data_IF_441866416572
#
_entry.id   IF_441866416572
#
_cell.length_a   1.000
_cell.length_b   1.000
_cell.length_c   1.000
_cell.angle_alpha   90.00
_cell.angle_beta   90.00
_cell.angle_gamma   90.00
#
_symmetry.space_group_name_H-M   'P 1'
#
loop_
_entity.id
_entity.type
_entity.pdbx_description
1 polymer ?
#
# COMPACT_ATOMS: atom_id res chain seq x y z
N UNK A 1 8.62 -23.30 13.83
CA UNK A 1 7.33 -23.64 13.94
C UNK A 1 6.46 -22.63 14.89
N UNK A 2 6.27 -21.91 15.59
CA UNK A 2 6.03 -21.05 16.53
C UNK A 2 5.37 -19.80 16.11
N UNK A 3 4.87 -19.14 14.52
CA UNK A 3 4.53 -18.61 14.19
C UNK A 3 3.08 -18.37 14.13
N UNK A 4 2.77 -20.15 13.71
CA UNK A 4 1.21 -20.65 12.95
C UNK A 4 0.33 -20.95 14.13
N UNK A 5 0.97 -21.33 16.14
CA UNK A 5 0.20 -21.10 17.23
C UNK A 5 -1.02 -20.21 17.94
N UNK A 6 0.12 -19.08 17.24
CA UNK A 6 -0.40 -17.62 17.63
C UNK A 6 -1.85 -17.29 17.10
N UNK A 7 -2.35 -17.99 15.86
CA UNK A 7 -3.27 -17.73 15.00
C UNK A 7 -4.15 -18.09 15.04
N UNK A 8 -4.36 -19.66 15.74
CA UNK A 8 -5.30 -20.50 15.97
C UNK A 8 -6.39 -20.15 17.19
N UNK A 9 -5.14 -19.93 18.41
CA UNK A 9 -5.57 -19.94 20.10
C UNK A 9 -5.80 -18.59 20.10
N UNK A 10 -5.78 -17.16 20.20
CA UNK A 10 -5.74 -15.90 20.26
C UNK A 10 -7.62 -15.79 19.67
N UNK A 11 -8.28 -15.21 20.84
CA UNK A 11 -9.36 -14.07 19.61
C UNK A 11 -8.69 -13.92 18.64
N UNK A 12 -9.35 -13.70 17.10
CA UNK A 12 -8.89 -13.19 16.32
C UNK A 12 -9.71 -11.93 16.41
N UNK A 13 -8.88 -10.80 17.34
CA UNK A 13 -9.10 -9.45 17.02
C UNK A 13 -8.91 -8.69 15.66
N UNK A 14 -9.66 -8.08 14.96
CA UNK A 14 -9.49 -7.56 13.87
C UNK A 14 -8.68 -6.88 13.51
N UNK A 15 -8.34 -6.07 14.66
CA UNK A 15 -7.12 -5.31 14.81
C UNK A 15 -5.72 -5.96 14.48
N UNK A 16 -5.68 -7.27 14.82
CA UNK A 16 -4.25 -8.14 14.80
C UNK A 16 -4.53 -8.51 12.79
N UNK A 17 -5.24 -8.58 12.36
CA UNK A 17 -5.22 -8.70 11.04
C UNK A 17 -4.40 -8.10 10.42
N UNK A 18 -4.59 -6.56 10.22
CA UNK A 18 -4.75 -5.48 9.90
C UNK A 18 -2.90 -5.30 9.17
N UNK A 19 -2.14 -5.45 9.89
CA UNK A 19 -0.83 -5.40 9.66
C UNK A 19 -0.46 -5.81 8.35
N UNK A 20 -0.54 -7.50 8.34
CA UNK A 20 -0.10 -8.32 7.46
C UNK A 20 -0.68 -8.32 6.09
N UNK A 21 -2.14 -7.90 5.98
CA UNK A 21 -2.75 -7.30 4.54
C UNK A 21 -2.50 -6.43 3.85
N UNK A 22 -2.13 -5.36 4.76
CA UNK A 22 -0.87 -4.18 4.20
C UNK A 22 -0.07 -4.34 3.74
N UNK A 23 0.81 -5.29 3.89
CA UNK A 23 2.10 -5.61 3.54
C UNK A 23 1.99 -6.71 2.24
N UNK A 24 0.62 -7.73 2.43
CA UNK A 24 0.84 -8.15 0.98
C UNK A 24 0.19 -7.70 -0.14
N UNK A 25 -0.90 -6.62 0.07
CA UNK A 25 -0.92 -5.32 -0.91
C UNK A 25 0.05 -4.58 -1.37
N UNK A 26 0.59 -3.76 -0.72
CA UNK A 26 2.32 -3.24 -0.60
C UNK A 26 3.14 -4.37 -1.62
N UNK A 27 3.60 -5.69 -1.60
CA UNK A 27 4.05 -6.85 -2.55
C UNK A 27 3.77 -6.75 -3.69
N UNK A 28 2.34 -6.91 -3.63
CA UNK A 28 1.42 -7.00 -5.01
C UNK A 28 1.53 -5.90 -5.77
N UNK A 29 1.56 -4.73 -5.34
CA UNK A 29 1.96 -2.86 -6.06
C UNK A 29 2.95 -2.91 -6.51
N UNK A 30 4.06 -3.66 -5.70
CA UNK A 30 5.26 -3.47 -6.02
C UNK A 30 5.59 -4.16 -7.19
N UNK A 31 5.65 -5.91 -7.16
CA UNK A 31 5.40 -6.51 -7.98
C UNK A 31 4.70 -6.30 -9.59
N UNK A 32 3.18 -5.38 -9.62
CA UNK A 32 2.49 -4.20 -10.79
C UNK A 32 3.89 -3.44 -11.20
N UNK A 33 3.81 -2.50 -10.01
CA UNK A 33 5.05 -1.63 -10.66
C UNK A 33 6.19 -2.06 -11.06
N UNK A 34 6.87 -3.07 -10.66
CA UNK A 34 8.39 -3.50 -11.65
C UNK A 34 7.61 -4.34 -12.94
N UNK A 35 6.66 -4.95 -12.79
CA UNK A 35 6.13 -5.36 -14.47
C UNK A 35 5.79 -4.24 -15.51
N UNK A 36 5.47 -3.75 -15.17
CA UNK A 36 4.96 -2.30 -16.07
C UNK A 36 6.20 -1.86 -16.33
N UNK A 37 7.19 -1.35 -15.59
CA UNK A 37 8.51 -0.83 -15.55
C UNK A 37 9.21 -1.64 -17.11
N UNK A 38 9.70 -3.09 -16.32
CA UNK A 38 10.00 -3.75 -17.42
C UNK A 38 8.86 -3.85 -19.07
N UNK A 39 7.97 -3.88 -19.07
CA UNK A 39 7.12 -3.96 -20.05
C UNK A 39 7.30 -2.43 -20.59
N UNK A 40 7.39 -1.35 -20.38
CA UNK A 40 7.85 0.26 -21.03
C UNK A 40 9.51 0.04 -21.58
N UNK A 41 9.93 -0.67 -20.96
CA UNK A 41 11.37 -0.69 -21.66
C UNK A 41 12.00 -1.94 -22.53
N UNK A 42 10.84 -2.70 -22.85
CA UNK A 42 11.20 -4.16 -23.13
C UNK A 42 11.66 -3.86 -24.91
N UNK A 43 11.43 -2.45 -25.50
CA UNK A 43 12.50 -2.66 -26.45
C UNK A 43 13.60 -2.19 -25.97
N UNK A 44 14.66 -2.11 -25.18
CA UNK A 44 15.71 -2.11 -24.86
C UNK A 44 16.52 -3.25 -25.34
N UNK A 45 15.90 -4.84 -24.98
CA UNK A 45 16.37 -6.19 -24.73
C UNK A 45 15.56 -7.06 -25.55
N UNK A 46 15.84 -8.00 -26.78
CA UNK A 46 15.74 -9.08 -26.93
C UNK A 46 15.06 -9.70 -26.63
N UNK A 47 15.32 -10.41 -25.31
CA UNK A 47 14.74 -10.99 -24.17
C UNK A 47 13.43 -10.79 -23.59
N UNK A 48 13.47 -9.42 -23.28
CA UNK A 48 12.29 -8.55 -22.80
C UNK A 48 11.06 -8.49 -23.46
N UNK A 49 11.33 -8.17 -25.02
CA UNK A 49 10.46 -8.33 -26.21
C UNK A 49 10.23 -9.44 -26.15
N UNK A 50 10.47 -10.69 -26.72
CA UNK A 50 10.03 -12.06 -27.02
C UNK A 50 8.55 -12.59 -25.42
N UNK A 51 9.07 -11.70 -24.02
CA UNK A 51 8.61 -12.07 -22.84
C UNK A 51 7.31 -11.40 -22.49
N UNK A 52 7.38 -10.24 -23.19
CA UNK A 52 6.68 -9.06 -23.08
C UNK A 52 4.77 -9.77 -22.87
N UNK A 53 4.16 -10.14 -23.68
CA UNK A 53 2.91 -10.97 -23.33
C UNK A 53 2.99 -11.80 -22.30
N UNK A 54 3.79 -12.26 -21.57
CA UNK A 54 3.93 -12.81 -20.59
C UNK A 54 3.75 -11.96 -19.47
N UNK A 55 4.62 -11.17 -19.22
CA UNK A 55 4.96 -9.80 -18.90
C UNK A 55 3.23 -9.34 -18.53
N UNK A 56 2.94 -8.84 -19.67
CA UNK A 56 1.30 -8.15 -19.08
C UNK A 56 0.78 -9.11 -18.65
N UNK A 57 0.02 -10.35 -18.94
CA UNK A 57 -0.80 -10.99 -18.21
C UNK A 57 -0.02 -11.35 -16.51
N UNK A 58 1.11 -11.26 -16.23
CA UNK A 58 1.15 -11.09 -14.75
C UNK A 58 0.88 -10.17 -14.22
N UNK A 59 1.50 -8.83 -14.66
CA UNK A 59 1.85 -8.05 -14.23
C UNK A 59 -0.31 -7.43 -14.10
N UNK A 60 -0.88 -7.61 -15.06
CA UNK A 60 -2.18 -7.55 -14.95
C UNK A 60 -2.96 -8.71 -13.18
N UNK A 61 -2.44 -9.35 -13.72
CA UNK A 61 -3.15 -10.78 -12.67
C UNK A 61 -2.73 -10.03 -11.37
N UNK A 62 -1.68 -9.57 -11.11
CA UNK A 62 -0.86 -9.26 -9.90
C UNK A 62 -1.92 -7.73 -9.14
N UNK A 63 -2.03 -6.66 -10.33
CA UNK A 63 -3.04 -5.49 -10.06
C UNK A 63 -3.97 -5.98 -9.80
N UNK A 64 -4.62 -6.70 -10.63
CA UNK A 64 -5.93 -7.17 -10.16
C UNK A 64 -6.26 -7.89 -8.94
N UNK A 65 -5.45 -8.71 -8.56
CA UNK A 65 -5.11 -8.87 -7.02
C UNK A 65 -5.08 -7.84 -5.96
N UNK A 66 -4.09 -6.44 -5.94
CA UNK A 66 -4.12 -5.84 -5.31
C UNK A 66 -5.19 -4.42 -5.17
N UNK A 67 -5.96 -4.74 -6.62
CA UNK A 67 -7.16 -4.35 -6.92
C UNK A 67 -8.32 -4.80 -5.67
N UNK A 68 -8.04 -5.59 -5.64
CA UNK A 68 -9.34 -6.54 -4.74
C UNK A 68 -8.79 -6.54 -3.26
N UNK A 69 -7.85 -6.33 -2.81
CA UNK A 69 -7.53 -5.56 -1.39
C UNK A 69 -8.35 -4.12 -1.26
N UNK A 70 -8.67 -3.29 -1.90
CA UNK A 70 -8.35 -2.18 -1.67
C UNK A 70 -9.75 -2.10 -0.86
N UNK A 71 -10.85 -2.42 -1.60
CA UNK A 71 -12.31 -2.32 -0.78
C UNK A 71 -12.03 -3.04 0.93
N UNK A 72 -11.27 -4.08 0.67
CA UNK A 72 -11.34 -4.66 2.03
C UNK A 72 -9.83 -3.31 3.16
N UNK A 73 -9.30 -3.15 2.26
CA UNK A 73 -8.44 -2.31 3.40
C UNK A 73 -9.31 -0.64 3.69
N UNK A 74 -10.12 0.02 2.77
CA UNK A 74 -11.14 1.35 2.98
C UNK A 74 -12.11 0.50 3.94
N UNK A 75 -12.90 -0.72 4.06
CA UNK A 75 -13.56 -1.22 5.03
C UNK A 75 -12.73 -1.02 5.99
N UNK A 76 -11.64 -1.70 6.45
CA UNK A 76 -11.05 -1.71 7.77
C UNK A 76 -10.34 -0.51 8.20
N UNK A 77 -10.04 0.17 7.28
CA UNK A 77 -9.79 2.27 7.65
C UNK A 77 -10.74 2.62 8.58
N UNK A 78 -12.03 2.79 7.63
CA UNK A 78 -13.63 3.18 8.63
C UNK A 78 -13.81 2.56 9.40
N UNK A 79 -13.54 1.47 9.31
CA UNK A 79 -13.71 0.51 10.88
C UNK A 79 -13.08 0.82 12.23
N UNK A 80 -11.32 1.07 11.70
CA UNK A 80 -10.33 1.78 12.60
C UNK A 80 -11.20 2.80 13.22
N UNK A 81 -11.27 3.61 11.99
CA UNK A 81 -10.95 5.45 12.73
C UNK A 81 -12.50 5.76 12.91
N UNK A 82 -12.71 5.25 12.21
CA UNK A 82 -14.90 5.89 12.51
C UNK A 82 -15.23 5.15 13.56
N UNK A 83 -15.50 3.67 13.89
CA UNK A 83 -15.83 2.86 14.67
C UNK A 83 -15.18 2.35 15.96
N UNK A 84 -14.24 2.32 15.86
CA UNK A 84 -13.33 2.22 17.07
C UNK A 84 -12.67 3.21 17.77
N UNK A 85 -13.16 4.73 17.13
CA UNK A 85 -12.68 5.73 17.93
C UNK A 85 -10.86 5.55 18.16
N UNK A 86 -9.89 4.91 17.38
CA UNK A 86 -8.80 5.02 18.05
C UNK A 86 -7.96 6.18 18.08
N UNK A 87 -7.29 6.27 18.98
CA UNK A 87 -6.72 7.66 19.66
C UNK A 87 -5.80 8.08 18.63
N UNK A 88 -6.04 9.00 17.95
CA UNK A 88 -5.00 9.84 16.84
C UNK A 88 -3.74 9.86 17.84
N UNK A 89 -2.83 8.89 18.26
CA UNK A 89 -1.44 8.40 18.54
C UNK A 89 -0.99 8.20 17.49
N UNK A 90 0.68 8.54 16.88
CA UNK A 90 1.04 8.08 15.96
C UNK A 90 1.61 6.70 16.50
N UNK A 91 1.07 5.54 15.86
CA UNK A 91 1.74 4.25 15.69
C UNK A 91 2.36 4.35 14.38
N UNK A 92 3.68 3.56 14.37
CA UNK A 92 4.64 3.46 13.46
C UNK A 92 3.59 2.42 12.09
N UNK A 93 2.74 1.61 12.67
CA UNK A 93 2.03 0.84 11.78
C UNK A 93 1.62 1.36 10.86
N UNK A 94 1.09 2.55 10.94
CA UNK A 94 0.43 3.64 9.95
C UNK A 94 1.42 3.63 8.94
N UNK A 95 2.22 3.84 8.49
CA UNK A 95 3.51 3.73 7.84
C UNK A 95 3.25 2.59 6.90
N UNK A 96 2.81 1.43 7.30
CA UNK A 96 2.93 -0.22 6.93
C UNK A 96 1.03 -0.39 5.98
N UNK A 97 0.54 1.43 6.18
CA UNK A 97 -0.76 1.08 5.69
C UNK A 97 -0.89 2.12 4.10
N UNK A 98 0.18 3.38 4.45
CA UNK A 98 -0.34 4.26 3.45
C UNK A 98 0.80 3.96 2.55
N UNK A 99 2.04 3.63 2.22
CA UNK A 99 2.69 2.88 1.75
C UNK A 99 1.86 1.98 0.38
N UNK A 100 1.00 1.18 0.99
CA UNK A 100 1.07 0.18 -0.46
C UNK A 100 0.17 0.97 -1.11
N UNK A 101 -0.84 2.23 -0.91
CA UNK A 101 -1.72 2.95 -0.91
C UNK A 101 -1.25 3.46 -2.26
N UNK A 102 0.20 4.39 -1.81
CA UNK A 102 0.67 5.16 -2.50
C UNK A 102 1.45 4.27 -3.95
N UNK A 103 1.85 3.00 -3.57
CA UNK A 103 2.19 2.38 -4.40
C UNK A 103 1.37 1.35 -5.35
N UNK A 104 0.15 1.48 -5.01
CA UNK A 104 -1.06 1.05 -5.96
C UNK A 104 -1.28 2.40 -7.06
N UNK A 105 -1.37 3.72 -6.37
CA UNK A 105 -1.62 4.37 -7.50
C UNK A 105 -0.14 4.60 -8.56
N UNK A 106 0.91 4.61 -7.91
CA UNK A 106 2.44 4.19 -8.83
C UNK A 106 2.25 3.15 -9.69
N UNK A 107 1.54 2.01 -9.43
CA UNK A 107 1.56 1.14 -10.20
C UNK A 107 0.69 1.03 -11.15
N UNK A 108 -0.45 1.70 -10.77
CA UNK A 108 -1.56 1.74 -11.71
C UNK A 108 -1.62 2.99 -12.94
N UNK A 109 -1.05 3.57 -12.41
CA UNK A 109 -0.54 4.60 -13.34
C UNK A 109 0.69 4.43 -14.51
N UNK A 110 1.58 3.75 -14.00
CA UNK A 110 2.84 2.77 -14.89
C UNK A 110 2.26 1.56 -15.68
N UNK A 111 1.19 0.77 -15.10
CA UNK A 111 -0.02 0.08 -15.81
C UNK A 111 -0.52 0.71 -16.94
N UNK A 112 -1.19 1.46 -16.45
CA UNK A 112 -1.41 2.58 -17.71
C UNK A 112 -0.94 2.69 -18.69
N UNK A 113 0.17 3.15 -18.70
CA UNK A 113 1.34 3.56 -19.61
C UNK A 113 2.18 2.16 -20.59
N UNK A 114 1.74 1.27 -19.55
CA UNK A 114 2.39 -0.19 -20.28
C UNK A 114 1.58 -0.81 -20.81
N UNK A 115 0.31 -0.56 -21.07
CA UNK A 115 -0.70 -1.24 -21.53
C UNK A 115 -1.15 -0.75 -22.62
N UNK A 116 -0.80 0.60 -22.91
CA UNK A 116 -0.92 2.10 -23.46
C UNK A 116 -2.71 1.92 -23.62
N UNK A 117 -3.32 2.15 -22.25
CA UNK A 117 -4.70 1.78 -21.92
C UNK A 117 -5.19 3.27 -20.89
N UNK A 118 -5.68 4.15 -21.36
CA UNK A 118 -5.77 5.66 -20.59
C UNK A 118 -7.24 5.59 -19.82
N UNK A 119 -7.81 4.65 -20.23
CA UNK A 119 -8.98 4.41 -19.37
C UNK A 119 -8.62 3.53 -17.79
N UNK A 120 -7.63 3.44 -17.68
CA UNK A 120 -6.97 2.80 -16.32
C UNK A 120 -6.44 4.40 -15.48
N UNK A 121 -6.41 5.29 -16.05
CA UNK A 121 -5.89 6.54 -15.46
C UNK A 121 -6.42 7.26 -14.44
N UNK A 122 -8.30 6.84 -14.56
CA UNK A 122 -9.07 7.42 -13.67
C UNK A 122 -9.11 6.68 -12.56
N UNK A 123 -8.30 5.73 -12.15
CA UNK A 123 -8.27 4.43 -11.33
C UNK A 123 -6.94 5.84 -10.26
N UNK A 124 -5.47 6.37 -10.45
CA UNK A 124 -4.34 6.64 -10.23
C UNK A 124 -4.63 8.10 -9.92
N UNK A 125 -5.49 8.97 -10.94
CA UNK A 125 -6.30 10.62 -10.85
C UNK A 125 -6.92 10.10 -9.04
N UNK A 126 -7.81 9.44 -8.89
CA UNK A 126 -8.35 9.68 -8.04
C UNK A 126 -7.72 9.17 -6.55
N UNK A 127 -7.21 8.05 -6.63
CA UNK A 127 -6.55 7.30 -5.39
C UNK A 127 -5.06 8.54 -5.33
N UNK A 128 -4.26 9.21 -5.99
CA UNK A 128 -3.39 10.13 -5.49
C UNK A 128 -3.66 11.35 -4.53
N UNK A 129 -4.91 11.67 -4.21
CA UNK A 129 -5.31 12.40 -4.10
C UNK A 129 -5.71 12.16 -2.26
N UNK A 130 -6.25 10.88 -2.32
CA UNK A 130 -6.25 9.74 -1.17
C UNK A 130 -4.48 9.39 -0.75
N UNK A 131 -4.10 9.12 -1.35
CA UNK A 131 -2.81 8.94 -0.83
C UNK A 131 -1.68 9.89 -0.52
N UNK A 132 -2.18 10.91 -0.85
CA UNK A 132 -1.45 12.43 -0.64
C UNK A 132 -1.97 12.80 0.77
N UNK A 133 -3.49 12.83 0.96
CA UNK A 133 -4.32 13.12 2.26
C UNK A 133 -3.96 12.03 3.44
N UNK A 134 -3.54 10.88 3.49
CA UNK A 134 -3.38 9.92 3.86
C UNK A 134 -1.72 10.13 4.53
N UNK A 135 -0.85 10.25 3.75
CA UNK A 135 0.25 10.57 3.62
C UNK A 135 1.03 11.60 4.29
N UNK A 136 0.46 12.98 4.29
CA UNK A 136 0.24 14.25 4.82
C UNK A 136 -0.53 14.28 6.64
N UNK A 137 -1.58 13.42 6.26
CA UNK A 137 -1.36 13.04 8.07
C UNK A 137 -1.14 12.43 8.85
N UNK A 138 -0.39 11.01 8.75
CA UNK A 138 0.58 9.98 9.15
C UNK A 138 2.03 10.85 9.08
N UNK A 139 2.52 11.60 7.92
CA UNK A 139 3.52 12.61 8.24
C UNK A 139 3.52 13.32 9.63
N UNK A 140 2.60 14.34 9.66
CA UNK A 140 1.99 15.36 10.31
C UNK A 140 2.19 14.85 12.02
N UNK A 141 1.42 13.14 12.21
CA UNK A 141 1.20 12.93 13.42
C UNK A 141 2.76 12.24 13.72
N UNK A 142 3.79 11.88 13.07
CA UNK A 142 4.93 11.86 13.43
C UNK A 142 5.62 12.68 13.62
N UNK A 143 5.85 14.06 13.05
CA UNK A 143 6.25 15.37 13.34
C UNK A 143 5.54 15.38 14.72
N UNK A 144 4.53 15.44 15.30
CA UNK A 144 4.11 15.75 15.91
C UNK A 144 4.41 14.86 17.62
N UNK A 145 4.81 13.56 17.25
CA UNK A 145 5.28 12.70 18.04
C UNK A 145 6.72 12.60 18.40
N UNK A 146 7.28 13.08 17.67
CA UNK A 146 9.08 13.79 17.21
C UNK A 146 9.22 14.72 18.52
N UNK A 147 8.32 15.96 18.15
CA UNK A 147 8.66 16.97 18.97
C UNK A 147 8.16 17.06 20.39
N UNK A 148 7.01 16.17 20.58
CA UNK A 148 6.35 15.89 22.18
C UNK A 148 7.65 14.76 23.16
N UNK A 149 8.37 13.63 22.16
CA UNK A 149 9.76 13.15 22.70
C UNK A 149 10.55 13.76 22.96
N UNK A 150 10.67 14.93 22.77
CA UNK A 150 11.83 15.84 22.48
C UNK A 150 11.99 16.80 23.72
N UNK A 151 10.72 17.20 23.29
CA UNK A 151 9.97 18.39 24.21
C UNK A 151 10.53 17.65 26.03
N UNK A 152 9.22 16.77 25.65
CA UNK A 152 9.58 15.68 27.20
C UNK A 152 11.00 15.25 27.76
N UNK A 153 12.05 15.22 26.62
CA UNK A 153 13.66 14.87 26.90
C UNK A 153 14.21 16.22 27.35
N UNK A 154 14.01 17.31 26.92
CA UNK A 154 14.42 18.54 27.17
C UNK A 154 13.87 19.22 28.52
N UNK A 155 12.97 18.41 29.14
CA UNK A 155 12.47 18.76 30.59
C UNK A 155 12.98 17.92 31.40
N UNK A 156 13.76 17.00 31.59
CA UNK A 156 14.09 16.26 32.11
C UNK A 156 15.28 16.50 32.87
N UNK A 157 15.86 16.94 31.80
CA UNK A 157 17.60 17.14 31.95
C UNK A 157 17.60 18.17 32.41
#
# INVERSE_FOLDING_TARGET
MTYMIRFTFLRLEFAALTPPYWINMGAVAITTLAGSTLILHAENWSLLTEITPFLKGFTIFFWIAGSWWIPLLFILMIWRHLYHRYPLSYDPQLWGMVFPLAMYTTSTYQLSLALNFPALMVIPKLMVFIAIAAWSFVGISLIRHLYRNITHRFHKV
#
